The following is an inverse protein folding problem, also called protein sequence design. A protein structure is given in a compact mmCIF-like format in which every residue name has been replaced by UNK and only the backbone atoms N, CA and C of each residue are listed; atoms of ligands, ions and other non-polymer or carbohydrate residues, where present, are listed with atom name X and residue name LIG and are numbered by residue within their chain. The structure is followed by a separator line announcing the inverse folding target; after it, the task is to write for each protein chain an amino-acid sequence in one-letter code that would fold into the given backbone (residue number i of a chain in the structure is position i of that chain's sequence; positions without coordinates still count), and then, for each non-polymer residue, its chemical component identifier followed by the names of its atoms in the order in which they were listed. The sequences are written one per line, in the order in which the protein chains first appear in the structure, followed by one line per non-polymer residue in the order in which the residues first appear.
data_IF_698034744939
#
_entry.id   IF_698034744939
#
_cell.length_a   1.000
_cell.length_b   1.000
_cell.length_c   1.000
_cell.angle_alpha   90.00
_cell.angle_beta   90.00
_cell.angle_gamma   90.00
#
_symmetry.space_group_name_H-M   'P 1'
#
loop_
_entity.id
_entity.type
_entity.pdbx_description
1 polymer ?
#
# COMPACT_ATOMS: atom_id res chain seq x y z
N UNK A 1 -49.74 -58.49 -7.55
CA UNK A 1 -48.33 -58.07 -6.60
C UNK A 1 -47.96 -57.24 -7.65
N UNK A 2 -48.13 -56.12 -7.63
CA UNK A 2 -47.39 -55.32 -8.59
C UNK A 2 -46.40 -54.60 -7.68
N UNK A 3 -44.83 -54.31 -8.27
CA UNK A 3 -44.07 -54.05 -7.29
C UNK A 3 -44.10 -52.57 -7.12
N UNK A 4 -43.57 -52.52 -5.89
CA UNK A 4 -43.70 -50.77 -5.20
C UNK A 4 -43.20 -49.78 -6.17
N UNK A 5 -43.91 -48.98 -6.56
CA UNK A 5 -43.21 -47.29 -7.27
C UNK A 5 -42.48 -46.72 -6.18
N UNK A 6 -42.47 -47.01 -5.12
CA UNK A 6 -41.95 -46.22 -3.84
C UNK A 6 -39.79 -46.07 -4.16
N UNK A 7 -39.70 -46.40 -4.57
CA UNK A 7 -38.19 -46.27 -4.72
C UNK A 7 -37.85 -45.48 -5.73
N UNK A 8 -38.09 -45.01 -6.98
CA UNK A 8 -37.94 -44.69 -7.97
C UNK A 8 -38.02 -43.17 -7.26
N UNK A 9 -38.84 -42.33 -7.08
CA UNK A 9 -38.84 -41.09 -6.37
C UNK A 9 -37.96 -40.46 -5.52
N UNK A 10 -37.69 -41.57 -4.57
CA UNK A 10 -36.65 -41.07 -3.54
C UNK A 10 -34.94 -41.27 -4.49
N UNK A 11 -34.75 -41.59 -5.44
CA UNK A 11 -33.62 -41.85 -5.74
C UNK A 11 -33.45 -40.81 -7.20
N UNK A 12 -34.42 -40.09 -7.96
CA UNK A 12 -34.67 -38.86 -8.32
C UNK A 12 -34.66 -38.01 -7.65
N UNK A 13 -35.46 -37.57 -6.61
CA UNK A 13 -35.04 -36.73 -5.18
C UNK A 13 -33.69 -36.48 -5.26
N UNK A 14 -32.89 -37.87 -4.80
CA UNK A 14 -31.43 -37.62 -4.01
C UNK A 14 -30.72 -37.22 -5.21
N UNK A 15 -30.78 -37.62 -6.36
CA UNK A 15 -29.82 -37.43 -8.11
C UNK A 15 -30.38 -35.73 -7.90
N UNK A 16 -31.52 -35.01 -8.11
CA UNK A 16 -31.49 -33.48 -7.81
C UNK A 16 -31.01 -32.93 -7.05
N UNK A 17 -30.97 -33.86 -5.89
CA UNK A 17 -30.91 -32.83 -4.70
C UNK A 17 -28.92 -32.56 -4.47
N UNK A 18 -28.28 -33.88 -4.77
CA UNK A 18 -26.94 -34.10 -5.66
C UNK A 18 -26.92 -33.30 -6.26
N UNK A 19 -27.15 -33.15 -7.52
CA UNK A 19 -27.09 -31.81 -8.71
C UNK A 19 -27.26 -30.83 -8.06
N UNK A 20 -28.00 -30.44 -7.80
CA UNK A 20 -27.89 -29.03 -6.75
C UNK A 20 -27.17 -28.45 -6.09
N UNK A 21 -27.04 -29.60 -5.20
CA UNK A 21 -25.62 -29.72 -4.35
C UNK A 21 -24.19 -29.71 -5.00
N UNK A 22 -24.31 -30.23 -5.98
CA UNK A 22 -22.69 -30.09 -6.89
C UNK A 22 -22.89 -28.16 -7.67
N UNK A 23 -23.73 -28.31 -8.09
CA UNK A 23 -24.16 -26.88 -8.87
C UNK A 23 -23.60 -25.85 -7.91
N UNK A 24 -24.53 -25.80 -6.83
CA UNK A 24 -24.09 -24.89 -5.80
C UNK A 24 -22.47 -24.85 -5.62
N UNK A 25 -21.77 -25.74 -5.31
CA UNK A 25 -20.52 -25.84 -4.87
C UNK A 25 -19.51 -25.91 -6.03
N UNK A 26 -19.99 -25.89 -7.30
CA UNK A 26 -19.56 -25.16 -8.46
C UNK A 26 -19.37 -23.75 -8.37
N UNK A 27 -20.43 -23.09 -8.38
CA UNK A 27 -20.98 -22.02 -8.14
C UNK A 27 -19.99 -21.15 -7.28
N UNK A 28 -20.20 -21.92 -5.88
CA UNK A 28 -19.46 -20.98 -4.83
C UNK A 28 -17.85 -21.55 -4.99
N UNK A 29 -17.05 -22.52 -5.80
CA UNK A 29 -15.60 -22.64 -6.27
C UNK A 29 -15.52 -21.70 -7.53
N UNK A 30 -16.21 -20.93 -8.26
CA UNK A 30 -16.59 -19.95 -9.32
C UNK A 30 -16.42 -18.63 -8.42
N UNK A 31 -17.03 -18.28 -7.35
CA UNK A 31 -16.24 -17.07 -6.69
C UNK A 31 -14.73 -16.36 -6.72
N UNK A 32 -14.57 -15.98 -8.03
CA UNK A 32 -13.26 -15.28 -8.20
C UNK A 32 -13.34 -14.33 -7.03
N UNK A 33 -12.70 -14.47 -6.10
CA UNK A 33 -12.05 -13.21 -5.31
C UNK A 33 -11.65 -12.51 -5.67
N UNK A 34 -11.22 -11.00 -6.50
CA UNK A 34 -10.16 -10.13 -7.19
C UNK A 34 -10.74 -9.20 -6.21
N UNK A 35 -9.05 -7.89 -6.50
CA UNK A 35 -9.56 -6.56 -5.57
C UNK A 35 -8.90 -5.31 -6.54
N UNK A 36 -10.33 -5.07 -6.78
CA UNK A 36 -9.87 -3.86 -7.54
C UNK A 36 -9.27 -2.45 -6.82
N UNK A 37 -8.53 -1.50 -6.64
CA UNK A 37 -8.06 -0.36 -5.91
C UNK A 37 -7.45 0.43 -7.32
N UNK A 38 -7.75 1.69 -6.73
CA UNK A 38 -7.45 3.32 -7.10
C UNK A 38 -6.78 3.51 -5.92
N UNK A 39 -5.38 4.42 -6.63
CA UNK A 39 -4.83 4.78 -5.83
C UNK A 39 -4.01 6.56 -6.38
N UNK A 40 -5.09 7.67 -5.59
CA UNK A 40 -4.19 9.13 -5.60
C UNK A 40 -2.75 9.16 -5.53
N UNK A 41 -1.56 9.60 -5.87
CA UNK A 41 -0.89 10.15 -5.49
C UNK A 41 -0.15 11.61 -5.76
N UNK A 42 0.16 12.75 -5.03
CA UNK A 42 0.67 14.03 -5.21
C UNK A 42 2.25 14.38 -4.34
N UNK A 43 3.44 13.80 -5.31
CA UNK A 43 4.51 13.86 -4.43
C UNK A 43 4.87 15.49 -4.39
N UNK A 44 4.97 16.11 -3.53
CA UNK A 44 5.24 17.00 -4.07
C UNK A 44 7.07 17.92 -3.67
N UNK A 45 7.51 18.27 -4.63
CA UNK A 45 9.18 18.39 -4.66
C UNK A 45 9.28 20.12 -4.42
N UNK A 46 9.70 20.32 -2.80
CA UNK A 46 10.07 21.36 -2.65
C UNK A 46 8.59 22.41 -2.45
N UNK A 47 7.75 22.00 -1.48
CA UNK A 47 6.52 22.17 -1.18
C UNK A 47 5.62 22.06 -2.23
N UNK A 48 4.69 23.11 -3.03
CA UNK A 48 3.89 23.34 -4.09
C UNK A 48 4.67 23.50 -5.35
N UNK A 49 5.77 24.10 -5.47
CA UNK A 49 6.30 24.47 -6.78
C UNK A 49 6.12 23.39 -7.88
N UNK A 50 7.14 22.02 -7.74
CA UNK A 50 7.07 20.83 -8.26
C UNK A 50 5.87 19.62 -7.68
N UNK A 51 5.28 19.61 -8.89
CA UNK A 51 3.61 18.62 -7.96
C UNK A 51 3.92 17.30 -8.99
N UNK A 52 4.42 16.13 -8.40
CA UNK A 52 3.45 15.32 -9.99
C UNK A 52 2.62 14.15 -8.98
N UNK A 53 1.34 14.58 -9.60
CA UNK A 53 0.39 13.75 -9.42
C UNK A 53 0.23 12.21 -10.56
N UNK A 54 0.03 10.89 -9.85
CA UNK A 54 0.15 9.76 -10.20
C UNK A 54 -1.66 9.51 -9.79
N UNK A 55 -1.97 8.99 -10.62
CA UNK A 55 -3.48 8.24 -10.77
C UNK A 55 -3.26 6.48 -11.13
N UNK A 56 -3.36 5.70 -10.17
CA UNK A 56 -2.89 4.81 -10.57
C UNK A 56 -4.07 3.40 -10.26
N UNK A 57 -3.99 2.63 -10.85
CA UNK A 57 -4.63 1.54 -11.06
C UNK A 57 -4.49 0.03 -10.42
N UNK A 58 -5.06 -0.69 -9.86
CA UNK A 58 -4.24 -1.30 -9.17
C UNK A 58 -5.18 -2.96 -9.13
N UNK A 59 -4.86 -3.99 -9.70
CA UNK A 59 -5.49 -5.47 -9.90
C UNK A 59 -4.75 -6.24 -9.05
N UNK A 60 -5.74 -7.35 -8.18
CA UNK A 60 -4.64 -8.17 -7.10
C UNK A 60 -3.12 -7.64 -6.36
N UNK A 61 -3.62 -6.20 -5.78
CA UNK A 61 -1.97 -5.58 -5.50
C UNK A 61 -0.80 -5.12 -6.43
N UNK A 62 -1.16 -5.86 -7.48
CA UNK A 62 -0.48 -5.33 -8.79
C UNK A 62 -0.95 -4.42 -9.05
N UNK A 63 0.01 -3.17 -9.50
CA UNK A 63 0.05 -1.91 -10.62
C UNK A 63 -0.41 -2.11 -11.63
N UNK A 64 -1.35 -2.23 -12.67
CA UNK A 64 -1.57 -2.38 -13.97
C UNK A 64 -1.05 -1.34 -14.84
N UNK A 65 -2.07 -0.08 -14.31
CA UNK A 65 -1.82 1.17 -15.45
C UNK A 65 -2.19 2.52 -14.32
N UNK A 66 -1.50 3.59 -15.13
CA UNK A 66 -1.27 4.65 -14.26
C UNK A 66 -1.23 6.14 -15.31
N UNK A 67 -2.40 6.72 -14.80
CA UNK A 67 -2.17 8.11 -15.35
C UNK A 67 -0.53 8.96 -14.35
N UNK A 68 0.30 9.35 -15.40
CA UNK A 68 1.51 10.45 -14.72
C UNK A 68 1.19 11.59 -15.51
N UNK A 69 1.06 12.86 -14.16
CA UNK A 69 1.13 14.42 -14.98
C UNK A 69 2.62 14.44 -15.56
N UNK A 70 3.55 14.10 -14.99
CA UNK A 70 5.00 14.44 -15.88
C UNK A 70 4.94 13.63 -17.22
N UNK A 71 4.18 13.01 -17.70
CA UNK A 71 4.24 12.54 -18.83
C UNK A 71 2.49 12.82 -19.64
N UNK A 72 1.65 13.21 -18.65
CA UNK A 72 0.49 14.06 -19.12
C UNK A 72 -0.70 12.72 -20.41
N UNK A 73 -0.66 11.24 -19.61
CA UNK A 73 -1.48 10.59 -20.01
C UNK A 73 -1.22 9.16 -19.55
N UNK A 74 -2.02 8.24 -19.44
CA UNK A 74 -2.14 6.87 -19.02
C UNK A 74 -0.65 6.16 -19.69
N UNK A 75 -0.27 5.19 -18.56
CA UNK A 75 1.19 4.38 -19.37
C UNK A 75 0.65 3.13 -18.61
N UNK A 76 0.79 1.90 -19.33
CA UNK A 76 0.87 0.63 -18.86
C UNK A 76 2.13 0.19 -18.33
N UNK A 77 1.64 -0.28 -16.97
CA UNK A 77 2.84 -1.01 -15.82
C UNK A 77 2.97 -2.37 -16.35
N UNK A 78 2.30 -2.99 -16.79
CA UNK A 78 2.01 -4.33 -16.68
C UNK A 78 1.19 -4.43 -18.80
N UNK A 79 1.42 -5.82 -19.23
CA UNK A 79 0.93 -6.13 -20.62
C UNK A 79 -0.83 -6.08 -20.52
N UNK A 80 -1.33 -6.48 -19.52
CA UNK A 80 -2.67 -6.44 -19.34
C UNK A 80 -3.47 -5.42 -19.16
N UNK A 81 -2.77 -3.84 -18.02
CA UNK A 81 -3.10 -2.42 -18.52
C UNK A 81 -3.37 -1.75 -19.66
N UNK A 82 -2.47 -2.89 -20.78
CA UNK A 82 -2.32 -1.90 -21.83
C UNK A 82 -3.60 -1.44 -22.68
N UNK A 83 -4.98 -2.39 -22.85
CA UNK A 83 -5.77 -2.20 -23.36
C UNK A 83 -6.69 -1.10 -22.76
N UNK A 84 -6.85 -1.40 -21.63
CA UNK A 84 -7.07 0.35 -21.12
C UNK A 84 -6.55 1.24 -21.49
N UNK A 85 -5.01 1.15 -20.97
CA UNK A 85 -4.57 2.70 -21.73
C UNK A 85 -4.35 3.33 -23.04
N UNK A 86 -4.88 2.46 -24.04
CA UNK A 86 -5.04 2.51 -25.52
C UNK A 86 -6.53 3.09 -25.83
N UNK A 87 -7.36 2.39 -24.84
CA UNK A 87 -8.57 3.10 -24.46
C UNK A 87 -9.02 4.39 -23.95
N UNK A 88 -8.15 4.56 -22.63
CA UNK A 88 -8.20 6.01 -21.77
C UNK A 88 -7.76 7.20 -23.11
N UNK A 89 -6.66 6.43 -23.34
CA UNK A 89 -5.54 7.80 -24.25
C UNK A 89 -6.07 8.37 -25.57
N UNK A 90 -7.46 7.61 -26.16
CA UNK A 90 -7.96 7.85 -26.96
C UNK A 90 -9.17 8.78 -26.41
N UNK A 91 -9.45 9.23 -25.24
CA UNK A 91 -10.53 10.12 -24.80
C UNK A 91 -10.10 11.30 -24.11
N UNK A 92 -9.93 12.41 -25.25
CA UNK A 92 -9.63 13.64 -24.78
C UNK A 92 -9.76 14.28 -23.77
N UNK A 93 -11.26 13.86 -23.36
CA UNK A 93 -11.93 14.50 -22.26
C UNK A 93 -11.21 14.05 -20.81
N UNK A 94 -11.40 12.63 -20.63
CA UNK A 94 -10.55 11.97 -19.66
C UNK A 94 -9.22 12.51 -19.33
N UNK A 95 -8.40 12.54 -20.57
CA UNK A 95 -7.05 13.06 -20.29
C UNK A 95 -7.06 14.57 -20.12
N UNK A 96 -7.82 15.98 -19.92
CA UNK A 96 -7.79 16.62 -19.98
C UNK A 96 -8.66 16.81 -18.11
N UNK A 97 -9.51 16.01 -18.45
CA UNK A 97 -9.82 15.92 -16.48
C UNK A 97 -8.30 15.52 -15.91
N UNK A 98 -7.82 14.47 -15.92
CA UNK A 98 -6.87 13.96 -15.14
C UNK A 98 -5.72 14.59 -15.18
N UNK A 99 -5.25 15.61 -16.26
CA UNK A 99 -4.30 16.76 -16.25
C UNK A 99 -4.81 17.82 -15.25
N UNK A 100 -6.33 18.26 -15.24
CA UNK A 100 -6.24 19.04 -14.08
C UNK A 100 -6.52 18.74 -12.86
N UNK A 101 -6.35 17.18 -12.35
CA UNK A 101 -6.38 16.70 -11.37
C UNK A 101 -5.33 17.16 -10.26
N UNK A 102 -3.84 17.53 -11.00
CA UNK A 102 -3.07 17.87 -9.85
C UNK A 102 -3.66 19.37 -9.24
N UNK A 103 -3.84 20.36 -10.56
CA UNK A 103 -4.16 21.48 -9.26
C UNK A 103 -5.62 21.61 -8.60
N UNK A 104 -6.79 20.84 -8.75
CA UNK A 104 -7.71 20.25 -8.00
C UNK A 104 -7.36 19.69 -6.77
N UNK A 105 -7.02 18.26 -7.01
CA UNK A 105 -6.54 17.65 -6.00
C UNK A 105 -5.33 17.84 -5.39
N UNK A 106 -4.48 17.96 -5.83
CA UNK A 106 -3.11 17.70 -5.10
C UNK A 106 -2.67 19.24 -4.79
N UNK A 107 -2.73 20.44 -5.17
CA UNK A 107 -2.36 21.86 -4.82
C UNK A 107 -3.27 22.56 -4.02
N UNK A 108 -4.73 22.10 -4.18
CA UNK A 108 -5.74 22.71 -3.51
C UNK A 108 -5.67 22.01 -1.83
N UNK A 109 -5.46 20.11 -2.24
CA UNK A 109 -5.40 19.76 -0.73
C UNK A 109 -4.48 20.24 -0.09
N UNK A 110 -3.26 20.54 -0.30
CA UNK A 110 -2.11 21.18 -0.03
C UNK A 110 -2.57 22.10 0.70
N UNK A 111 -2.88 23.41 -0.31
CA UNK A 111 -3.07 24.52 0.53
C UNK A 111 -4.54 24.36 1.79
N UNK A 112 -5.11 23.79 1.65
CA UNK A 112 -6.11 23.54 2.78
C UNK A 112 -5.53 23.16 3.56
N UNK A 113 -4.49 21.87 3.66
CA UNK A 113 -3.62 21.30 4.52
C UNK A 113 -3.09 21.96 5.62
N UNK A 114 -2.30 22.83 4.80
CA UNK A 114 -1.27 23.93 4.81
C UNK A 114 -2.01 25.01 5.80
N UNK A 115 -3.34 25.36 5.62
CA UNK A 115 -4.16 26.37 6.05
C UNK A 115 -4.83 26.54 7.43
N UNK A 116 -5.63 24.98 6.99
CA UNK A 116 -5.75 23.92 8.59
C UNK A 116 -4.63 24.03 10.03
N UNK A 117 -3.15 23.97 9.06
CA UNK A 117 -2.46 23.79 10.23
C UNK A 117 -2.62 25.62 11.31
N UNK A 118 -3.47 25.69 11.31
CA UNK A 118 -3.50 26.61 13.37
C UNK A 118 -2.15 26.23 13.77
N UNK A 119 -1.38 27.31 14.54
CA UNK A 119 -0.51 27.05 15.25
C UNK A 119 -0.12 26.18 15.97
N UNK A 120 -1.45 25.51 16.50
CA UNK A 120 -1.08 24.31 17.32
C UNK A 120 -1.02 22.67 16.52
N UNK A 121 -1.47 22.22 15.20
CA UNK A 121 -1.09 21.06 15.23
C UNK A 121 -0.98 21.24 13.07
N UNK A 122 0.85 21.57 13.07
CA UNK A 122 1.12 21.34 12.03
C UNK A 122 1.16 19.78 11.10
N UNK A 123 0.72 20.19 10.19
CA UNK A 123 0.39 18.10 9.67
C UNK A 123 1.48 18.72 8.62
N UNK A 124 1.92 19.30 7.59
CA UNK A 124 2.89 19.84 6.73
C UNK A 124 4.10 19.76 7.30
N UNK A 125 5.03 19.03 7.43
CA UNK A 125 6.84 19.54 7.72
C UNK A 125 6.63 19.36 9.29
N UNK A 126 5.56 18.79 9.95
CA UNK A 126 5.66 17.71 11.54
C UNK A 126 7.28 17.50 11.50
N UNK A 127 7.68 18.03 11.94
CA UNK A 127 9.09 16.87 12.83
C UNK A 127 9.10 16.94 14.00
N UNK A 128 9.62 15.31 14.80
CA UNK A 128 10.03 15.31 16.23
C UNK A 128 11.41 14.66 15.66
N UNK A 129 12.19 15.34 16.91
CA UNK A 129 13.89 14.52 16.90
C UNK A 129 13.24 13.79 17.76
N UNK A 130 14.17 12.43 17.37
CA UNK A 130 14.25 11.34 17.88
C UNK A 130 14.78 11.45 19.44
N UNK A 131 14.56 10.14 20.44
CA UNK A 131 15.01 10.36 21.66
C UNK A 131 16.07 8.57 21.13
N UNK A 132 17.67 9.08 21.47
CA UNK A 132 18.64 7.56 21.37
C UNK A 132 18.63 7.44 22.67
N UNK A 133 18.90 5.77 22.46
CA UNK A 133 19.28 5.02 24.20
C UNK A 133 20.18 4.17 23.66
N UNK A 134 21.40 4.20 23.90
CA UNK A 134 22.53 3.10 23.93
C UNK A 134 22.52 2.08 24.96
N UNK A 135 22.37 0.94 24.97
CA UNK A 135 22.34 -0.26 25.91
C UNK A 135 22.99 -1.45 25.46
N UNK A 136 23.54 -1.92 26.28
CA UNK A 136 23.98 -3.10 26.49
C UNK A 136 22.35 -4.63 25.82
N UNK A 137 22.50 -5.16 24.90
CA UNK A 137 21.34 -6.63 24.74
C UNK A 137 21.93 -7.32 25.73
N UNK A 138 20.66 -8.05 26.10
CA UNK A 138 20.52 -8.86 27.05
C UNK A 138 21.09 -10.10 26.06
N UNK A 139 22.28 -11.00 26.44
CA UNK A 139 23.27 -11.74 25.85
C UNK A 139 23.19 -12.75 26.90
N UNK A 140 23.32 -14.26 26.22
CA UNK A 140 23.55 -14.95 26.94
C UNK A 140 25.48 -14.83 27.92
N UNK A 141 24.91 -15.49 29.00
CA UNK A 141 26.31 -15.09 30.07
C UNK A 141 27.27 -15.52 29.88
N UNK A 142 27.87 -17.00 28.81
CA UNK A 142 28.43 -17.36 28.70
C UNK A 142 29.90 -16.75 27.20
N UNK A 143 28.49 -15.63 26.61
CA UNK A 143 29.13 -14.80 25.28
C UNK A 143 30.35 -14.25 25.84
N UNK A 144 31.25 -14.01 24.93
CA UNK A 144 32.42 -13.36 25.50
C UNK A 144 32.40 -11.97 24.48
N UNK A 145 31.52 -11.75 23.68
CA UNK A 145 30.95 -10.35 22.81
C UNK A 145 29.61 -9.70 23.50
N UNK A 146 30.21 -8.55 23.72
CA UNK A 146 29.16 -7.69 23.99
C UNK A 146 28.38 -7.12 23.11
N UNK A 147 27.10 -6.90 23.12
CA UNK A 147 26.54 -6.79 22.03
C UNK A 147 25.53 -5.23 22.40
N UNK A 148 25.80 -4.13 21.56
CA UNK A 148 24.96 -2.73 21.76
C UNK A 148 23.92 -2.63 20.84
N UNK A 149 22.98 -2.53 21.36
CA UNK A 149 21.32 -1.97 20.87
C UNK A 149 21.31 -0.56 21.23
N UNK A 150 21.18 0.26 20.40
CA UNK A 150 20.42 2.09 19.81
C UNK A 150 19.47 1.83 19.38
N UNK A 151 18.78 2.48 20.03
CA UNK A 151 17.19 2.71 19.65
C UNK A 151 17.12 3.91 19.88
N UNK A 152 16.34 4.39 18.57
CA UNK A 152 15.68 5.20 18.36
C UNK A 152 14.00 5.37 18.29
N UNK A 153 13.39 6.27 19.07
CA UNK A 153 11.70 6.74 19.38
C UNK A 153 11.54 7.81 19.80
N UNK A 154 10.03 7.89 19.09
CA UNK A 154 9.44 9.39 19.40
C UNK A 154 9.84 10.26 17.83
N UNK A 155 10.02 9.74 16.91
CA UNK A 155 10.54 10.40 16.11
C UNK A 155 8.90 10.58 14.89
N UNK A 156 9.70 11.51 13.77
CA UNK A 156 8.66 11.57 13.01
C UNK A 156 9.37 12.46 11.92
N UNK A 157 9.38 12.38 10.56
CA UNK A 157 8.63 11.17 9.66
C UNK A 157 9.71 10.20 9.77
N UNK A 158 9.08 9.08 9.34
CA UNK A 158 9.53 7.51 9.65
C UNK A 158 10.82 7.11 9.08
N UNK A 159 11.28 8.39 7.88
CA UNK A 159 12.45 8.51 7.39
C UNK A 159 13.75 9.08 8.38
N UNK A 160 14.77 7.65 8.76
CA UNK A 160 15.65 8.61 9.39
C UNK A 160 17.42 7.49 9.09
N UNK A 161 18.23 8.20 9.19
CA UNK A 161 19.73 7.52 9.05
C UNK A 161 20.33 7.30 10.33
N UNK A 162 20.75 5.84 10.78
CA UNK A 162 21.23 5.80 11.54
C UNK A 162 22.95 4.82 11.35
N UNK A 163 23.78 5.50 12.04
CA UNK A 163 25.23 4.87 11.94
C UNK A 163 25.68 4.50 13.13
N UNK A 164 26.81 3.72 13.56
CA UNK A 164 27.86 3.31 14.01
C UNK A 164 28.63 4.16 14.25
N UNK A 165 29.23 4.45 14.81
CA UNK A 165 30.49 5.46 15.10
C UNK A 165 31.65 4.30 16.10
N UNK A 166 32.92 4.06 16.00
CA UNK A 166 33.75 3.78 16.70
C UNK A 166 35.34 4.35 16.64
N UNK A 167 35.40 5.44 17.46
CA UNK A 167 36.39 5.91 17.81
C UNK A 167 36.44 7.15 16.96
N UNK A 168 34.93 7.87 16.07
CA UNK A 168 34.86 8.21 15.90
C UNK A 168 34.77 8.21 14.21
N UNK A 169 35.16 7.45 13.32
CA UNK A 169 35.20 6.36 12.59
C UNK A 169 33.59 5.45 12.45
N UNK A 170 32.99 5.82 11.51
CA UNK A 170 31.96 5.02 10.83
C UNK A 170 32.22 3.52 10.64
N UNK A 171 31.52 2.66 11.74
CA UNK A 171 31.88 1.15 11.68
C UNK A 171 30.73 0.52 10.90
N UNK A 172 31.05 -0.37 10.51
CA UNK A 172 30.36 -1.40 9.58
C UNK A 172 30.09 -2.38 9.77
N UNK A 173 31.48 -3.22 10.80
CA UNK A 173 31.78 -4.43 10.79
C UNK A 173 30.49 -4.96 12.21
N UNK A 174 30.02 -6.06 11.91
CA UNK A 174 29.09 -6.33 13.25
C UNK A 174 27.92 -5.48 13.37
N UNK A 175 27.58 -4.50 12.40
CA UNK A 175 26.23 -3.78 12.46
C UNK A 175 25.41 -4.16 11.93
N UNK A 176 23.95 -4.46 12.47
CA UNK A 176 22.79 -4.91 12.19
C UNK A 176 21.60 -3.95 12.21
N UNK A 177 21.26 -3.88 11.86
CA UNK A 177 19.30 -3.03 11.57
C UNK A 177 18.34 -4.04 12.24
N UNK A 178 17.56 -3.29 12.54
CA UNK A 178 16.71 -3.52 13.53
C UNK A 178 15.15 -3.37 12.20
N UNK A 179 14.06 -3.67 12.47
CA UNK A 179 12.39 -3.41 11.88
C UNK A 179 12.06 -1.75 12.77
N UNK A 180 11.79 -0.99 11.44
CA UNK A 180 11.16 0.01 11.76
C UNK A 180 10.03 -0.44 11.96
N UNK A 181 9.47 -0.15 13.15
CA UNK A 181 8.29 0.08 14.04
C UNK A 181 7.32 0.93 14.01
N UNK A 182 6.25 1.55 14.03
CA UNK A 182 5.06 2.34 13.77
C UNK A 182 4.57 2.34 15.09
N UNK A 183 4.46 3.53 15.53
CA UNK A 183 3.77 4.18 16.67
C UNK A 183 1.93 4.60 16.19
N UNK A 184 1.33 3.89 17.22
CA UNK A 184 0.27 4.52 16.61
C UNK A 184 -0.46 6.13 17.47
N UNK A 185 0.53 6.53 17.57
CA UNK A 185 0.76 8.05 17.94
C UNK A 185 1.61 9.24 17.04
N UNK A 186 1.50 8.40 15.80
CA UNK A 186 2.54 9.18 14.82
C UNK A 186 3.92 9.14 14.62
N UNK A 187 4.65 8.65 15.60
CA UNK A 187 6.32 8.35 16.32
C UNK A 187 6.92 6.85 16.06
#
# INVERSE_FOLDING_TARGET
MGPSSAGSWERWALECHLMSFLLLLLLFLLAAHFLHQQKCNCHFFNGTQQVRFLFRYIYDRQETARFDSNVGKFVAVTEFGQGDVDQWNRRQDLLQYERAAMDHFCREAYRVASYRADKTRRVIGRSTKPTVTVSPAQTDPGSPNTILLCTATGFYPLEIDVQWLKNGRREKEGVAFGEELQNGDWT
#
